data_IF_171925603696
#
_entry.id   IF_171925603696
#
_cell.length_a   1.000
_cell.length_b   1.000
_cell.length_c   1.000
_cell.angle_alpha   90.00
_cell.angle_beta   90.00
_cell.angle_gamma   90.00
#
_symmetry.space_group_name_H-M   'P 1'
#
loop_
_entity.id
_entity.type
_entity.pdbx_description
1 polymer ?
#
# COMPACT_ATOMS: atom_id res chain seq x y z
N UNK A 1 -1.23 18.76 22.25
CA UNK A 1 -1.10 17.64 21.89
C UNK A 1 -0.49 16.76 23.04
N UNK A 2 -1.33 16.15 24.25
CA UNK A 2 -0.74 16.00 25.29
C UNK A 2 0.00 14.56 25.08
N UNK A 3 0.94 14.12 25.81
CA UNK A 3 2.26 12.90 25.38
C UNK A 3 1.03 11.73 25.45
N UNK A 4 -0.10 11.73 26.09
CA UNK A 4 -1.05 10.41 26.57
C UNK A 4 -1.59 10.53 25.31
N UNK A 5 -1.98 11.68 24.67
CA UNK A 5 -2.76 11.17 22.89
C UNK A 5 -1.90 10.30 22.20
N UNK A 6 -0.50 10.49 22.29
CA UNK A 6 0.59 9.67 21.79
C UNK A 6 0.33 8.28 21.60
N UNK A 7 0.30 7.70 22.71
CA UNK A 7 0.38 5.87 23.14
C UNK A 7 -1.38 5.61 23.03
N UNK A 8 -2.49 6.40 22.92
CA UNK A 8 -3.61 5.98 23.07
C UNK A 8 -3.57 5.16 21.76
N UNK A 9 -4.74 3.96 22.09
CA UNK A 9 -4.93 3.47 20.80
C UNK A 9 -6.44 3.43 19.92
N UNK A 10 -6.67 3.47 18.47
CA UNK A 10 -7.84 3.94 18.18
C UNK A 10 -8.71 3.17 18.51
N UNK A 11 -9.16 1.74 19.26
CA UNK A 11 -9.43 1.35 20.07
C UNK A 11 -9.86 2.28 21.41
N UNK A 12 -9.01 2.62 21.90
CA UNK A 12 -9.59 3.19 23.27
C UNK A 12 -9.82 4.24 23.14
N UNK A 13 -9.75 5.24 22.21
CA UNK A 13 -10.22 6.29 21.40
C UNK A 13 -12.01 6.12 21.25
N UNK A 14 -12.40 4.95 20.30
CA UNK A 14 -13.72 4.66 20.21
C UNK A 14 -14.59 4.54 21.29
N UNK A 15 -13.76 3.72 22.15
CA UNK A 15 -14.44 2.89 23.77
C UNK A 15 -14.66 4.44 24.43
N UNK A 16 -14.08 5.32 24.77
CA UNK A 16 -14.54 6.47 25.10
C UNK A 16 -15.43 7.17 24.68
N UNK A 17 -15.41 7.47 23.29
CA UNK A 17 -16.67 8.37 22.63
C UNK A 17 -17.64 7.29 22.60
N UNK A 18 -17.84 6.62 21.95
CA UNK A 18 -18.74 5.34 21.62
C UNK A 18 -18.55 3.89 22.40
N UNK A 19 -18.74 4.29 23.58
CA UNK A 19 -18.82 2.96 24.44
C UNK A 19 -20.14 1.78 24.02
N UNK A 20 -19.79 0.55 23.76
CA UNK A 20 -21.21 -0.41 23.24
C UNK A 20 -21.46 0.01 22.07
N UNK A 21 -20.95 0.45 21.05
CA UNK A 21 -21.60 1.15 19.59
C UNK A 21 -20.79 0.36 18.41
N UNK A 22 -20.64 -0.68 18.55
CA UNK A 22 -19.87 -1.46 17.81
C UNK A 22 -20.23 -1.36 16.08
N UNK A 23 -21.18 -0.82 15.70
CA UNK A 23 -21.91 -0.45 15.01
C UNK A 23 -21.51 0.84 13.88
N UNK A 24 -21.45 1.80 14.93
CA UNK A 24 -20.38 2.76 14.99
C UNK A 24 -18.99 2.96 14.48
N UNK A 25 -18.40 2.06 15.36
CA UNK A 25 -16.94 1.75 15.02
C UNK A 25 -16.53 1.10 14.21
N UNK A 26 -17.41 0.26 13.35
CA UNK A 26 -17.53 -0.78 12.53
C UNK A 26 -17.45 0.25 11.03
N UNK A 27 -18.13 1.03 11.13
CA UNK A 27 -18.80 2.47 9.75
C UNK A 27 -17.70 3.31 10.08
N UNK A 28 -17.17 3.36 10.84
CA UNK A 28 -16.03 4.89 10.81
C UNK A 28 -14.60 4.01 10.83
N UNK A 29 -14.17 2.69 11.23
CA UNK A 29 -13.22 2.10 11.38
C UNK A 29 -12.56 0.94 9.29
N UNK A 30 -13.79 0.40 9.05
CA UNK A 30 -13.41 -0.50 7.60
C UNK A 30 -12.87 0.72 6.48
N UNK A 31 -13.48 1.96 6.51
CA UNK A 31 -13.22 2.70 5.62
C UNK A 31 -11.75 2.43 5.21
N UNK A 32 -10.90 3.09 6.99
CA UNK A 32 -9.91 3.79 7.34
C UNK A 32 -8.94 2.15 6.78
N UNK A 33 -9.15 1.12 7.35
CA UNK A 33 -9.06 -0.43 7.36
C UNK A 33 -8.72 -0.48 5.76
N UNK A 34 -9.34 -0.77 4.63
CA UNK A 34 -9.24 -0.48 3.07
C UNK A 34 -8.43 0.20 2.99
N UNK A 35 -8.19 1.59 3.70
CA UNK A 35 -7.14 2.40 2.89
C UNK A 35 -5.85 2.23 3.12
N UNK A 36 -5.60 1.93 4.51
CA UNK A 36 -4.50 1.31 4.63
C UNK A 36 -3.87 0.57 5.80
N UNK A 37 -4.85 -0.63 5.93
CA UNK A 37 -4.54 -1.55 6.42
C UNK A 37 -4.87 -1.45 8.44
N UNK A 38 -5.01 -0.47 9.04
CA UNK A 38 -5.58 -0.05 10.22
C UNK A 38 -6.25 -0.74 11.13
N UNK A 39 -6.02 -0.96 12.56
CA UNK A 39 -6.24 -1.48 13.14
C UNK A 39 -6.99 -1.07 14.28
N UNK A 40 -7.76 -1.39 15.24
CA UNK A 40 -7.92 -1.00 16.67
C UNK A 40 -6.69 -0.39 17.31
N UNK A 41 -5.70 -1.91 17.40
CA UNK A 41 -4.43 -1.56 18.15
C UNK A 41 -3.93 -0.17 17.38
N UNK A 42 -3.62 0.21 16.54
CA UNK A 42 -2.69 1.10 16.06
C UNK A 42 -2.83 2.67 16.34
N UNK A 43 -1.99 3.47 16.83
CA UNK A 43 -1.91 4.76 17.48
C UNK A 43 -3.42 5.38 16.99
N UNK A 44 -4.07 5.97 17.56
CA UNK A 44 -4.99 6.96 17.25
C UNK A 44 -5.07 8.33 16.65
N UNK A 45 -3.59 8.50 16.64
CA UNK A 45 -3.15 9.58 15.46
C UNK A 45 -3.07 8.92 14.21
N UNK A 46 -2.65 8.05 14.11
CA UNK A 46 -2.32 7.59 12.79
C UNK A 46 -4.44 7.46 12.04
N UNK A 47 -5.11 6.93 12.66
CA UNK A 47 -6.44 6.94 12.58
C UNK A 47 -6.91 8.22 11.98
N UNK A 48 -6.44 9.39 13.07
CA UNK A 48 -7.30 10.96 12.96
C UNK A 48 -6.76 11.29 11.49
N UNK A 49 -5.48 11.18 11.61
CA UNK A 49 -4.66 11.93 10.62
C UNK A 49 -5.41 11.53 9.20
N UNK A 50 -5.77 10.37 9.00
CA UNK A 50 -6.17 9.60 7.55
C UNK A 50 -7.85 10.13 7.54
N UNK A 51 -8.23 9.71 8.85
CA UNK A 51 -10.27 10.27 9.29
C UNK A 51 -10.22 11.51 8.54
N UNK A 52 -9.19 12.52 9.62
CA UNK A 52 -9.38 13.98 8.62
C UNK A 52 -9.24 14.33 7.25
N UNK A 53 -8.27 13.85 6.76
CA UNK A 53 -7.91 14.34 5.29
C UNK A 53 -9.32 13.67 4.71
N UNK A 54 -9.72 12.40 5.32
CA UNK A 54 -11.14 12.04 4.18
C UNK A 54 -12.32 12.82 4.11
N UNK A 55 -12.41 13.34 5.43
CA UNK A 55 -13.55 14.09 5.83
C UNK A 55 -13.73 15.43 5.47
N UNK A 56 -12.28 15.90 5.77
CA UNK A 56 -12.25 17.87 5.56
C UNK A 56 -11.70 18.07 3.93
N UNK A 57 -10.79 17.34 3.43
CA UNK A 57 -10.26 17.33 1.49
C UNK A 57 -11.40 16.56 0.87
N UNK A 58 -11.66 15.24 1.06
CA UNK A 58 -12.68 14.31 0.31
C UNK A 58 -11.80 13.42 -0.24
N UNK A 59 -12.32 12.42 -1.01
CA UNK A 59 -11.73 11.79 -1.74
C UNK A 59 -11.56 12.21 -3.16
N UNK A 60 -10.36 11.85 -3.89
CA UNK A 60 -10.63 12.36 -5.24
C UNK A 60 -9.79 10.85 -6.04
N UNK A 61 -10.50 11.02 -7.47
CA UNK A 61 -9.74 10.22 -8.72
C UNK A 61 -9.15 10.99 -9.80
N UNK A 62 -7.91 10.18 -10.46
CA UNK A 62 -7.17 11.13 -11.41
C UNK A 62 -7.95 10.87 -12.75
N UNK A 63 -7.64 12.32 -13.58
CA UNK A 63 -8.42 12.42 -14.47
C UNK A 63 -7.32 11.09 -15.42
N UNK A 64 -7.99 9.91 -16.42
CA UNK A 64 -7.48 9.39 -16.88
C UNK A 64 -6.88 8.40 -15.92
N UNK A 65 -6.64 7.98 -15.21
CA UNK A 65 -6.68 6.97 -14.17
C UNK A 65 -4.98 7.25 -13.66
N UNK A 66 -4.70 6.24 -12.59
CA UNK A 66 -3.30 6.39 -12.48
C UNK A 66 -2.21 6.35 -13.15
N UNK A 67 -2.65 5.79 -14.60
CA UNK A 67 -1.60 5.71 -15.56
C UNK A 67 -1.52 6.70 -16.41
N UNK A 68 -2.49 7.93 -16.23
CA UNK A 68 -1.88 9.26 -17.02
C UNK A 68 -1.11 9.78 -15.51
N UNK A 69 -1.07 9.75 -13.98
CA UNK A 69 -0.30 10.32 -13.24
C UNK A 69 1.20 9.53 -13.39
N UNK A 70 1.32 8.14 -13.72
CA UNK A 70 2.74 7.25 -13.65
C UNK A 70 3.18 8.18 -15.19
N UNK A 71 2.82 8.21 -16.22
CA UNK A 71 3.27 8.92 -17.49
C UNK A 71 3.76 10.08 -17.08
N UNK A 72 3.21 10.81 -16.36
CA UNK A 72 3.45 12.33 -16.19
C UNK A 72 4.38 13.06 -15.28
N UNK A 73 4.36 11.66 -14.03
CA UNK A 73 5.61 11.42 -13.19
C UNK A 73 7.11 11.27 -14.04
N UNK A 74 6.82 10.25 -14.91
CA UNK A 74 7.73 9.83 -15.67
C UNK A 74 8.63 10.24 -16.78
N UNK A 75 7.42 11.52 -17.37
CA UNK A 75 7.69 12.25 -18.30
C UNK A 75 8.49 14.14 -17.88
N UNK A 76 7.99 13.77 -16.36
CA UNK A 76 9.22 15.19 -15.66
C UNK A 76 10.46 14.41 -15.34
N UNK A 77 10.14 13.69 -14.55
CA UNK A 77 12.05 12.89 -14.57
C UNK A 77 12.81 12.48 -15.94
N UNK A 78 12.63 12.55 -16.83
CA UNK A 78 12.99 12.45 -17.76
C UNK A 78 13.41 13.59 -18.23
N UNK A 79 12.33 14.37 -18.09
CA UNK A 79 12.67 15.94 -18.22
C UNK A 79 13.89 16.59 -17.68
N UNK A 80 13.88 16.16 -16.36
CA UNK A 80 14.80 16.51 -15.34
C UNK A 80 16.24 15.74 -15.62
N UNK A 81 16.24 14.73 -17.11
CA UNK A 81 17.54 14.02 -16.87
C UNK A 81 17.78 12.85 -16.26
N UNK A 82 16.83 12.33 -15.60
CA UNK A 82 16.83 11.04 -14.87
C UNK A 82 16.86 9.95 -15.80
N UNK A 83 17.85 9.08 -15.18
CA UNK A 83 17.72 7.62 -16.30
C UNK A 83 16.62 7.02 -15.71
N UNK A 84 15.63 6.32 -16.36
CA UNK A 84 14.30 5.22 -15.69
C UNK A 84 14.31 4.11 -16.69
N UNK A 85 15.11 3.11 -15.67
CA UNK A 85 15.19 1.84 -15.86
C UNK A 85 14.23 0.83 -15.51
N UNK A 86 13.68 -0.10 -16.69
CA UNK A 86 12.58 -1.32 -15.92
C UNK A 86 12.96 -2.21 -15.90
N UNK A 87 13.08 -3.13 -15.45
CA UNK A 87 13.39 -4.78 -15.42
C UNK A 87 14.86 -5.05 -14.89
N UNK A 88 15.05 -3.72 -14.33
CA UNK A 88 16.67 -3.71 -13.23
C UNK A 88 16.09 -4.32 -11.67
N UNK A 89 16.39 -5.53 -11.66
CA UNK A 89 16.20 -5.76 -10.13
C UNK A 89 17.55 -5.38 -9.59
N UNK A 90 17.40 -4.71 -8.49
CA UNK A 90 18.56 -4.50 -7.48
C UNK A 90 18.94 -5.43 -6.29
N UNK A 91 19.93 -6.32 -6.91
CA UNK A 91 19.82 -7.57 -5.73
C UNK A 91 20.87 -6.85 -4.68
N UNK A 92 22.10 -6.16 -4.47
CA UNK A 92 22.79 -5.51 -3.70
C UNK A 92 22.89 -3.91 -3.47
N UNK A 93 23.05 -3.89 -2.46
CA UNK A 93 23.36 -1.74 -1.84
C UNK A 93 24.76 -2.13 -1.03
N UNK A 94 26.03 -2.00 -1.95
CA UNK A 94 27.29 -2.54 -1.20
C UNK A 94 27.46 -1.01 -0.32
N UNK A 95 28.37 -1.59 0.92
CA UNK A 95 28.20 -0.75 1.76
C UNK A 95 29.95 -0.70 2.25
N UNK A 96 30.60 0.30 2.46
CA UNK A 96 32.32 0.33 2.68
C UNK A 96 32.48 -0.29 4.35
N UNK A 97 33.47 -0.29 4.81
CA UNK A 97 33.77 -0.66 6.43
C UNK A 97 33.16 0.35 7.27
N UNK A 98 33.29 1.57 6.57
CA UNK A 98 33.01 2.56 7.22
C UNK A 98 31.63 2.94 7.38
N UNK A 99 30.71 2.12 7.06
CA UNK A 99 29.03 2.48 6.24
C UNK A 99 28.56 3.25 5.78
N UNK A 100 29.45 3.39 4.68
CA UNK A 100 29.21 4.64 3.86
C UNK A 100 28.98 3.73 2.08
N UNK A 101 27.67 3.90 1.58
CA UNK A 101 26.67 3.59 0.58
C UNK A 101 28.44 3.38 -0.25
N UNK A 102 28.27 2.50 -1.29
CA UNK A 102 29.53 2.60 -2.29
C UNK A 102 29.18 2.05 -3.59
N UNK A 103 28.35 1.46 -3.75
CA UNK A 103 27.70 1.01 -5.24
C UNK A 103 26.01 0.15 -5.01
N UNK A 104 25.43 0.13 -6.31
CA UNK A 104 24.37 -0.95 -6.31
C UNK A 104 25.10 -1.96 -6.86
N UNK A 105 24.22 -3.29 -6.70
CA UNK A 105 23.82 -4.75 -7.69
C UNK A 105 23.12 -4.23 -8.60
N UNK A 106 23.08 -4.44 -9.87
CA UNK A 106 21.63 -4.79 -10.67
C UNK A 106 22.02 -5.46 -11.82
N UNK A 107 21.32 -6.68 -11.75
CA UNK A 107 21.19 -7.74 -12.85
C UNK A 107 22.32 -7.59 -13.00
N UNK A 108 23.63 -8.04 -11.81
CA UNK A 108 24.67 -8.40 -11.92
C UNK A 108 26.13 -7.46 -12.10
N UNK A 109 25.16 -6.22 -12.44
CA UNK A 109 26.33 -5.62 -12.87
C UNK A 109 26.58 -4.21 -11.59
N UNK A 110 27.35 -3.85 -10.74
CA UNK A 110 27.69 -3.18 -9.89
C UNK A 110 27.65 -1.48 -10.85
N UNK A 111 26.94 -0.76 -10.26
CA UNK A 111 27.02 0.94 -10.83
C UNK A 111 27.05 1.64 -9.12
N UNK A 112 28.47 2.53 -9.53
CA UNK A 112 29.17 3.20 -8.72
C UNK A 112 27.72 4.34 -8.20
N UNK A 113 27.58 4.42 -6.96
CA UNK A 113 26.60 5.75 -6.19
C UNK A 113 27.02 6.47 -4.93
N UNK A 114 27.28 8.02 -5.24
CA UNK A 114 26.60 8.34 -3.78
C UNK A 114 25.91 8.17 -2.75
N UNK A 115 25.14 8.31 -3.13
CA UNK A 115 23.54 7.84 -2.54
C UNK A 115 22.66 7.10 -2.87
N UNK A 116 21.87 5.89 -2.23
CA UNK A 116 20.65 5.34 -2.24
C UNK A 116 19.70 5.75 -1.46
N UNK A 117 18.43 6.08 -2.85
CA UNK A 117 16.76 5.70 -2.01
C UNK A 117 16.60 4.69 -1.92
N UNK A 118 16.28 4.00 -1.02
CA UNK A 118 15.25 2.35 -1.19
C UNK A 118 13.75 2.36 -1.26
N UNK A 119 13.18 2.07 -1.91
CA UNK A 119 11.86 2.08 -1.88
C UNK A 119 11.38 1.11 -2.11
N UNK A 120 12.27 -0.63 -1.70
CA UNK A 120 11.97 -1.50 -1.35
C UNK A 120 11.56 -1.80 0.28
N UNK A 121 11.13 -2.75 0.65
CA UNK A 121 10.04 -2.89 2.28
C UNK A 121 11.52 -2.68 3.03
N UNK A 122 11.21 -2.04 3.76
CA UNK A 122 12.23 -1.54 4.94
C UNK A 122 12.94 -2.57 5.42
N UNK A 123 12.17 -3.70 5.82
CA UNK A 123 12.77 -5.22 6.72
C UNK A 123 13.75 -5.73 5.14
N UNK A 124 13.58 -5.75 4.08
CA UNK A 124 14.31 -6.36 2.89
C UNK A 124 15.21 -5.10 2.55
N UNK A 125 15.30 -4.01 2.72
CA UNK A 125 16.49 -3.04 2.48
C UNK A 125 17.77 -3.20 3.37
N UNK A 126 16.92 -3.56 4.71
CA UNK A 126 18.11 -3.75 6.03
C UNK A 126 18.63 -5.20 5.71
N UNK A 127 17.67 -5.98 6.15
CA UNK A 127 18.15 -7.63 6.33
C UNK A 127 18.83 -8.40 4.76
N UNK A 128 17.96 -7.92 4.26
CA UNK A 128 18.69 -8.38 2.96
C UNK A 128 19.74 -8.12 1.96
N UNK A 129 19.27 -6.64 1.39
CA UNK A 129 20.21 -5.95 0.10
C UNK A 129 20.90 -5.48 0.58
N UNK A 130 20.97 -4.37 1.98
CA UNK A 130 22.67 -4.23 2.71
C UNK A 130 23.52 -5.36 3.52
N UNK A 131 22.18 -5.89 4.29
CA UNK A 131 23.01 -7.49 5.38
C UNK A 131 23.14 -6.95 6.89
N UNK A 132 22.36 -7.59 7.53
CA UNK A 132 22.50 -6.82 9.11
C UNK A 132 23.63 -6.41 9.52
N UNK A 133 25.01 -7.18 8.95
CA UNK A 133 26.45 -6.70 9.77
C UNK A 133 26.76 -5.22 9.70
N UNK A 134 26.41 -4.62 8.10
CA UNK A 134 26.44 -3.17 8.18
C UNK A 134 25.99 -2.31 9.38
N UNK A 135 24.72 -2.87 10.17
CA UNK A 135 24.06 -1.87 11.27
C UNK A 135 24.68 -2.27 12.74
N UNK A 136 23.94 -1.26 13.41
CA UNK A 136 24.23 -2.25 14.81
C UNK A 136 23.09 -2.64 15.37
N UNK A 137 23.12 -4.07 16.05
CA UNK A 137 22.33 -5.22 16.52
C UNK A 137 21.35 -4.53 16.94
N UNK A 138 21.12 -3.27 18.23
CA UNK A 138 19.72 -2.51 18.21
C UNK A 138 18.72 -2.60 17.01
N UNK A 139 19.38 -1.57 16.09
CA UNK A 139 18.66 -1.14 14.71
C UNK A 139 18.24 -1.99 14.09
N UNK A 140 18.78 -3.40 14.05
CA UNK A 140 18.95 -4.93 13.43
C UNK A 140 17.67 -5.46 13.94
N UNK A 141 17.33 -5.13 15.63
CA UNK A 141 16.41 -5.93 16.37
C UNK A 141 15.16 -5.07 16.03
N UNK A 142 15.28 -4.23 16.15
CA UNK A 142 13.98 -2.99 15.54
C UNK A 142 13.56 -3.47 14.35
N UNK A 143 14.48 -3.78 13.19
CA UNK A 143 14.09 -3.67 12.00
C UNK A 143 13.10 -4.77 11.90
N UNK A 144 13.80 -6.23 12.68
CA UNK A 144 12.99 -7.87 13.18
C UNK A 144 11.80 -7.68 13.26
N UNK A 145 11.99 -6.73 14.59
CA UNK A 145 10.44 -6.33 15.35
C UNK A 145 9.14 -5.69 14.40
N UNK A 146 9.73 -4.83 13.58
CA UNK A 146 8.84 -4.04 12.45
C UNK A 146 7.99 -5.39 12.10
N UNK A 147 6.51 -4.91 12.64
CA UNK A 147 5.19 -5.67 11.41
C UNK A 147 5.05 -5.18 10.46
N UNK A 148 4.75 -6.23 9.62
CA UNK A 148 4.20 -5.88 8.50
C UNK A 148 2.21 -5.74 8.22
N UNK A 149 2.59 -5.35 7.26
CA UNK A 149 0.71 -4.69 6.83
C UNK A 149 0.42 -5.62 6.27
N UNK A 150 -0.86 -5.94 6.65
CA UNK A 150 -1.86 -7.12 5.55
C UNK A 150 -1.61 -6.87 4.08
N UNK A 151 -2.02 -7.73 3.43
CA UNK A 151 -2.05 -8.43 2.00
C UNK A 151 -3.70 -7.83 1.53
N UNK A 152 -3.62 -7.47 0.40
CA UNK A 152 -4.98 -7.30 -0.27
C UNK A 152 -5.87 -8.84 -1.41
N UNK A 153 -6.75 -8.80 -1.76
CA UNK A 153 -7.44 -9.59 -3.06
C UNK A 153 -7.64 -8.40 -3.71
N UNK A 154 -7.80 -8.46 -5.07
CA UNK A 154 -8.49 -7.37 -6.05
C UNK A 154 -9.26 -8.29 -6.82
N UNK A 155 -10.76 -7.68 -7.43
CA UNK A 155 -10.94 -8.36 -8.32
C UNK A 155 -11.71 -7.27 -9.53
N UNK A 156 -11.06 -7.57 -10.46
CA UNK A 156 -11.00 -6.32 -11.69
C UNK A 156 -12.02 -6.74 -12.55
N UNK A 157 -12.96 -5.91 -12.99
CA UNK A 157 -14.27 -6.11 -13.58
C UNK A 157 -14.43 -5.30 -14.85
N UNK A 158 -14.39 -5.86 -15.80
CA UNK A 158 -14.90 -4.89 -17.24
C UNK A 158 -15.80 -4.55 -17.81
N UNK A 159 -16.82 -4.47 -17.88
CA UNK A 159 -17.68 -4.34 -19.06
C UNK A 159 -17.62 -4.43 -20.29
N UNK A 160 -18.07 -4.67 -21.45
CA UNK A 160 -18.61 -4.80 -22.58
C UNK A 160 -18.50 -3.11 -23.01
N UNK A 161 -17.54 -2.90 -24.54
CA UNK A 161 -17.86 -1.87 -24.99
C UNK A 161 -19.17 -1.11 -25.50
N UNK A 162 -19.32 0.25 -24.86
CA UNK A 162 -21.10 1.04 -25.11
C UNK A 162 -21.58 0.41 -24.13
N UNK A 163 -21.59 -0.54 -22.94
CA UNK A 163 -22.19 -0.82 -22.00
C UNK A 163 -21.98 -0.37 -20.91
N UNK A 164 -23.27 -0.07 -19.95
CA UNK A 164 -22.61 0.50 -18.52
C UNK A 164 -23.76 -0.04 -17.47
N UNK A 165 -23.99 1.46 -16.58
CA UNK A 165 -24.78 1.11 -15.33
C UNK A 165 -25.12 2.18 -15.16
N UNK A 166 -26.44 2.30 -14.17
CA UNK A 166 -26.78 3.74 -13.61
C UNK A 166 -25.55 4.07 -12.47
N UNK A 167 -24.70 5.70 -12.61
CA UNK A 167 -23.74 5.32 -11.26
C UNK A 167 -24.58 5.01 -9.90
N UNK A 168 -24.05 4.54 -9.40
CA UNK A 168 -24.66 4.01 -7.92
C UNK A 168 -23.54 4.48 -6.51
N UNK A 169 -22.24 5.30 -7.23
CA UNK A 169 -21.41 6.52 -6.32
C UNK A 169 -19.86 5.68 -7.14
N UNK A 170 -19.06 6.44 -6.29
CA UNK A 170 -17.71 5.87 -7.10
C UNK A 170 -16.94 5.54 -6.11
N UNK A 171 -17.33 5.16 -4.51
CA UNK A 171 -16.68 4.38 -3.83
C UNK A 171 -17.86 3.75 -3.13
N UNK A 172 -17.92 2.05 -2.87
CA UNK A 172 -19.01 2.05 -1.99
C UNK A 172 -18.24 0.65 -0.56
N UNK A 173 -18.29 0.92 0.19
CA UNK A 173 -17.95 -0.13 1.17
C UNK A 173 -19.42 -1.07 1.47
N UNK A 174 -19.01 -2.12 1.33
CA UNK A 174 -19.90 -3.66 1.54
C UNK A 174 -19.39 -4.40 2.83
N UNK A 175 -20.40 -4.39 3.77
CA UNK A 175 -20.28 -5.41 4.55
C UNK A 175 -21.48 -6.00 5.58
N UNK A 176 -21.24 -7.22 5.62
CA UNK A 176 -21.85 -8.08 6.37
C UNK A 176 -22.33 -8.52 7.80
N UNK A 177 -21.01 -7.85 8.39
CA UNK A 177 -21.04 -7.88 9.50
C UNK A 177 -21.97 -6.40 10.37
N UNK A 178 -21.95 -6.84 11.48
CA UNK A 178 -22.71 -5.74 12.71
C UNK A 178 -21.66 -4.95 13.42
N UNK A 179 -20.45 -5.62 13.64
CA UNK A 179 -19.43 -4.52 14.64
C UNK A 179 -17.98 -4.73 13.31
N UNK A 180 -17.34 -4.16 13.68
CA UNK A 180 -15.85 -3.73 13.69
C UNK A 180 -14.95 -5.29 13.81
N UNK A 181 -14.85 -6.38 12.78
CA UNK A 181 -13.88 -7.71 13.14
C UNK A 181 -12.69 -7.89 12.34
N UNK A 182 -11.52 -7.49 12.41
CA UNK A 182 -10.12 -7.16 11.90
C UNK A 182 -10.40 -8.76 11.37
N UNK A 183 -10.47 -10.00 12.01
CA UNK A 183 -10.12 -11.21 11.62
C UNK A 183 -11.28 -11.62 10.34
N UNK A 184 -11.97 -11.55 11.08
CA UNK A 184 -13.27 -11.24 9.26
C UNK A 184 -13.08 -10.88 8.31
N UNK A 185 -12.52 -9.44 8.30
CA UNK A 185 -11.77 -8.68 7.53
C UNK A 185 -10.55 -9.48 6.71
N UNK A 186 -10.03 -10.26 6.94
CA UNK A 186 -9.16 -10.86 6.64
C UNK A 186 -8.71 -12.19 6.20
N UNK A 187 -10.33 -12.77 6.67
CA UNK A 187 -11.17 -14.37 5.97
C UNK A 187 -10.70 -14.37 4.79
N UNK A 188 -10.68 -15.70 4.28
CA UNK A 188 -11.27 -15.84 2.83
C UNK A 188 -11.90 -16.26 2.87
N UNK A 189 -13.21 -16.16 3.45
CA UNK A 189 -14.83 -15.90 3.97
C UNK A 189 -15.25 -14.59 3.72
N UNK A 190 -15.20 -14.24 2.45
CA UNK A 190 -15.13 -12.35 2.33
C UNK A 190 -16.58 -12.11 2.52
N UNK A 191 -16.71 -11.33 3.65
CA UNK A 191 -17.79 -10.96 4.08
C UNK A 191 -17.88 -9.32 3.98
N UNK A 192 -16.96 -8.81 3.60
CA UNK A 192 -16.87 -7.39 3.64
C UNK A 192 -15.61 -6.85 2.71
N UNK A 193 -16.29 -6.19 1.69
CA UNK A 193 -15.16 -5.78 0.28
C UNK A 193 -15.68 -4.10 -0.27
N UNK A 194 -14.85 -3.73 -0.86
CA UNK A 194 -15.14 -2.34 -1.18
C UNK A 194 -15.25 -2.31 -2.76
N UNK A 195 -16.48 -1.29 -3.48
CA UNK A 195 -16.13 -1.40 -4.96
C UNK A 195 -16.08 0.19 -5.42
N UNK A 196 -15.09 0.28 -5.90
CA UNK A 196 -14.30 1.19 -6.81
C UNK A 196 -15.25 1.71 -7.71
N UNK A 197 -15.81 2.16 -8.45
CA UNK A 197 -16.72 2.45 -9.79
C UNK A 197 -15.65 3.75 -10.63
N UNK A 198 -15.41 3.27 -11.92
CA UNK A 198 -14.91 3.76 -13.12
C UNK A 198 -15.64 4.20 -14.25
N UNK A 199 -15.98 5.58 -14.53
CA UNK A 199 -17.08 5.76 -15.51
C UNK A 199 -15.79 6.09 -16.88
N UNK A 200 -16.53 6.20 -18.20
CA UNK A 200 -16.03 6.79 -19.15
C UNK A 200 -16.25 8.13 -18.87
N UNK A 201 -16.43 8.90 -18.32
CA UNK A 201 -16.63 10.54 -18.15
C UNK A 201 -15.60 10.45 -17.50
N UNK A 202 -14.81 10.11 -16.64
CA UNK A 202 -13.67 10.16 -16.05
C UNK A 202 -12.62 9.44 -16.38
N UNK A 203 -12.71 8.47 -17.49
CA UNK A 203 -11.45 8.23 -18.04
C UNK A 203 -11.84 8.77 -19.52
N UNK A 204 -11.11 9.79 -20.03
CA UNK A 204 -11.21 9.96 -21.32
C UNK A 204 -10.57 9.43 -22.23
N UNK A 205 -11.16 8.60 -23.40
CA UNK A 205 -11.31 7.90 -24.33
C UNK A 205 -11.34 6.58 -23.93
N UNK A 206 -12.04 6.01 -23.26
CA UNK A 206 -12.49 4.80 -22.57
C UNK A 206 -13.93 4.93 -22.63
N UNK A 207 -14.49 3.76 -23.57
CA UNK A 207 -16.32 3.90 -23.42
C UNK A 207 -16.07 2.42 -22.61
N UNK A 208 -15.61 2.07 -21.53
CA UNK A 208 -15.81 0.89 -20.94
C UNK A 208 -15.84 1.50 -19.40
N UNK A 209 -17.39 1.10 -18.67
CA UNK A 209 -17.28 0.92 -17.25
C UNK A 209 -16.32 -0.21 -16.40
N UNK A 210 -15.76 0.40 -15.85
CA UNK A 210 -14.80 -0.53 -15.01
C UNK A 210 -15.12 -0.62 -13.20
N UNK A 211 -15.16 -2.07 -12.56
CA UNK A 211 -15.16 -1.48 -11.14
C UNK A 211 -14.04 -2.45 -10.99
N UNK A 212 -13.56 -2.34 -9.34
CA UNK A 212 -12.48 -2.72 -8.80
C UNK A 212 -12.91 -3.25 -7.57
N UNK A 213 -13.16 -3.84 -6.98
CA UNK A 213 -13.58 -5.10 -5.98
C UNK A 213 -12.25 -5.24 -4.88
N UNK A 214 -11.66 -4.38 -3.65
CA UNK A 214 -11.16 -4.91 -2.77
C UNK A 214 -11.69 -5.32 -1.35
N UNK A 215 -10.63 -6.01 -0.86
CA UNK A 215 -11.16 -6.79 0.15
C UNK A 215 -9.24 -6.95 1.15
N UNK A 216 -8.98 -7.03 2.00
CA UNK A 216 -8.37 -7.51 3.20
C UNK A 216 -7.87 -8.73 3.06
N UNK A 217 -6.00 -9.48 2.92
CA UNK A 217 -6.50 -10.78 2.86
C UNK A 217 -5.25 -10.71 3.48
N UNK A 218 -5.09 -12.09 4.29
CA UNK A 218 -3.48 -12.49 4.76
C UNK A 218 -2.92 -13.32 3.42
N UNK A 219 -1.40 -13.54 3.88
CA UNK A 219 -0.87 -14.30 2.74
C UNK A 219 -0.79 -15.44 3.12
N UNK A 220 -1.20 -16.20 4.41
CA UNK A 220 -0.74 -17.25 4.52
C UNK A 220 -1.95 -18.50 3.83
N UNK A 221 -2.97 -17.69 3.90
CA UNK A 221 -4.56 -18.52 3.46
C UNK A 221 -3.62 -18.37 1.91
N UNK A 222 -3.09 -17.68 1.40
CA UNK A 222 -2.85 -18.30 -0.56
C UNK A 222 -1.49 -18.91 -0.84
N UNK A 223 -0.73 -18.80 0.82
CA UNK A 223 0.96 -19.11 0.04
C UNK A 223 0.87 -20.37 -0.27
N UNK A 224 0.23 -21.42 0.80
CA UNK A 224 0.79 -23.39 0.25
C UNK A 224 -0.92 -23.39 -0.44
N UNK A 225 -1.01 -22.98 -1.41
CA UNK A 225 -2.24 -23.36 -1.83
C UNK A 225 -1.55 -24.11 -3.37
N UNK A 226 -2.35 -25.24 -3.67
CA UNK A 226 -1.88 -26.24 -4.70
C UNK A 226 -2.20 -25.23 -5.85
N UNK A 227 -1.65 -25.14 -7.42
CA UNK A 227 -1.71 -24.31 -8.18
C UNK A 227 -3.33 -24.35 -8.76
N UNK A 228 -3.87 -25.60 -8.43
CA UNK A 228 -5.03 -26.02 -8.95
C UNK A 228 -6.25 -25.51 -7.89
N UNK A 229 -6.10 -25.80 -6.35
CA UNK A 229 -7.27 -24.98 -5.39
C UNK A 229 -6.66 -23.66 -5.69
N UNK A 230 -5.27 -23.03 -6.39
CA UNK A 230 -4.99 -21.51 -6.24
C UNK A 230 -5.99 -20.91 -6.93
N UNK A 231 -6.06 -21.74 -8.48
CA UNK A 231 -6.60 -21.19 -9.27
C UNK A 231 -8.56 -21.00 -9.19
N UNK A 232 -8.50 -22.25 -8.74
CA UNK A 232 -10.44 -22.42 -8.34
C UNK A 232 -10.69 -21.14 -7.24
N UNK A 233 -10.07 -21.05 -6.00
CA UNK A 233 -10.23 -19.88 -5.29
C UNK A 233 -10.40 -18.70 -5.60
N UNK A 234 -9.21 -18.53 -6.63
CA UNK A 234 -9.03 -16.90 -7.64
C UNK A 234 -10.76 -16.85 -8.31
N UNK A 235 -11.38 -17.99 -8.68
CA UNK A 235 -12.17 -18.51 -9.94
C UNK A 235 -13.77 -17.68 -8.45
N UNK A 236 -13.32 -18.69 -7.25
CA UNK A 236 -14.33 -18.01 -6.17
C UNK A 236 -14.68 -16.85 -5.64
N UNK A 237 -13.31 -16.27 -5.70
CA UNK A 237 -13.43 -15.17 -5.14
C UNK A 237 -13.84 -13.81 -6.44
N UNK A 238 -13.81 -14.17 -8.04
CA UNK A 238 -14.23 -13.99 -8.60
C UNK A 238 -15.92 -14.19 -9.07
N UNK A 239 -16.66 -15.14 -8.43
CA UNK A 239 -18.21 -15.55 -8.62
C UNK A 239 -18.65 -14.72 -7.62
N UNK A 240 -18.32 -14.72 -6.22
CA UNK A 240 -19.13 -14.34 -5.36
C UNK A 240 -18.56 -12.77 -4.81
N UNK A 241 -17.56 -12.28 -5.58
CA UNK A 241 -17.43 -10.88 -5.84
C UNK A 241 -18.71 -10.40 -7.19
N UNK A 242 -18.73 -11.12 -7.62
CA UNK A 242 -20.06 -11.21 -9.01
C UNK A 242 -21.42 -10.79 -8.08
N UNK A 243 -21.48 -12.01 -7.01
CA UNK A 243 -22.78 -11.60 -6.59
C UNK A 243 -23.18 -10.91 -5.75
N UNK A 244 -21.81 -10.26 -4.99
CA UNK A 244 -22.38 -8.82 -4.17
C UNK A 244 -22.29 -7.80 -5.25
N UNK A 245 -21.85 -7.77 -6.06
CA UNK A 245 -21.88 -6.73 -7.08
C UNK A 245 -23.61 -6.52 -7.70
N UNK A 246 -23.91 -7.71 -7.73
CA UNK A 246 -25.69 -7.90 -8.73
C UNK A 246 -26.48 -7.16 -7.80
N UNK A 247 -26.21 -6.43 -6.21
CA UNK A 247 -27.58 -6.00 -5.24
C UNK A 247 -27.35 -4.47 -5.69
N UNK A 248 -26.23 -4.19 -6.51
CA UNK A 248 -25.80 -2.99 -6.57
C UNK A 248 -26.29 -2.39 -8.19
N UNK A 249 -25.93 -3.31 -8.80
CA UNK A 249 -25.87 -3.29 -10.77
C UNK A 249 -26.34 -4.71 -10.99
N UNK A 250 -28.22 -4.91 -11.10
CA UNK A 250 -28.49 -5.93 -11.19
C UNK A 250 -28.14 -7.02 -12.48
N UNK A 251 -27.95 -6.60 -13.53
CA UNK A 251 -27.09 -7.70 -14.95
C UNK A 251 -25.73 -7.02 -15.02
N UNK A 252 -24.88 -6.58 -14.17
CA UNK A 252 -23.90 -7.18 -13.83
C UNK A 252 -22.81 -8.07 -14.84
N UNK A 253 -23.51 -9.47 -14.63
CA UNK A 253 -22.99 -10.53 -15.46
C UNK A 253 -23.66 -10.10 -16.57
N UNK A 254 -24.57 -9.96 -17.50
CA UNK A 254 -24.57 -9.46 -18.62
C UNK A 254 -23.92 -8.74 -19.39
N UNK A 255 -23.35 -7.56 -18.89
CA UNK A 255 -22.92 -6.72 -19.54
C UNK A 255 -21.00 -6.64 -19.16
N UNK A 256 -20.98 -7.88 -18.67
CA UNK A 256 -19.67 -8.12 -17.86
C UNK A 256 -18.48 -8.52 -19.08
N UNK A 257 -17.62 -8.28 -19.49
CA UNK A 257 -16.76 -8.88 -20.75
C UNK A 257 -15.22 -9.38 -20.22
N UNK A 258 -14.64 -9.08 -18.83
CA UNK A 258 -13.58 -9.33 -18.94
C UNK A 258 -14.01 -9.73 -17.38
N UNK A 259 -13.50 -10.46 -16.22
CA UNK A 259 -12.89 -10.53 -14.79
C UNK A 259 -11.81 -11.07 -14.50
N UNK A 260 -11.06 -10.58 -13.84
CA UNK A 260 -9.73 -10.86 -13.43
C UNK A 260 -9.08 -10.88 -11.42
N UNK A 261 -8.86 -11.79 -10.98
CA UNK A 261 -8.32 -11.34 -9.46
C UNK A 261 -6.97 -11.70 -9.44
N UNK A 262 -6.54 -10.36 -8.59
CA UNK A 262 -5.14 -10.97 -8.06
C UNK A 262 -5.44 -11.17 -6.58
N UNK A 263 -4.28 -11.56 -5.55
CA UNK A 263 -4.36 -12.34 -4.38
C UNK A 263 -2.99 -11.82 -4.00
N UNK A 264 -2.84 -11.85 -2.29
CA UNK A 264 -1.57 -12.04 -1.82
C UNK A 264 -0.67 -12.40 -2.69
N UNK A 265 -0.73 -13.28 -3.21
CA UNK A 265 0.72 -14.14 -4.41
C UNK A 265 1.11 -13.39 -5.34
N UNK A 266 0.30 -12.66 -6.08
CA UNK A 266 0.05 -11.48 -6.80
C UNK A 266 0.94 -9.97 -6.54
N UNK A 267 0.62 -10.06 -5.49
CA UNK A 267 1.36 -8.68 -4.52
C UNK A 267 2.40 -8.69 -4.36
N UNK A 268 2.70 -10.01 -3.71
CA UNK A 268 4.61 -10.40 -3.59
C UNK A 268 5.28 -10.11 -4.70
N UNK A 269 4.34 -11.25 -6.45
CA UNK A 269 5.65 -11.10 -7.07
C UNK A 269 5.58 -9.85 -7.76
N UNK A 270 4.82 -8.56 -7.63
CA UNK A 270 5.04 -7.48 -8.77
C UNK A 270 5.75 -6.66 -7.85
N UNK A 271 5.33 -6.95 -6.26
CA UNK A 271 5.96 -5.36 -5.31
C UNK A 271 7.05 -6.14 -4.83
N UNK A 272 7.39 -7.35 -4.78
CA UNK A 272 8.24 -8.08 -4.00
C UNK A 272 8.11 -7.83 -2.12
N UNK A 273 7.60 -7.16 -1.87
CA UNK A 273 7.25 -6.91 -0.55
C UNK A 273 7.14 -7.79 0.09
N UNK A 274 7.50 -8.48 1.15
CA UNK A 274 6.75 -9.93 2.37
C UNK A 274 5.70 -10.20 2.25
N UNK A 275 5.34 -11.02 2.56
CA UNK A 275 3.67 -11.68 2.72
C UNK A 275 2.87 -10.82 1.72
N UNK A 276 3.58 -10.49 0.66
CA UNK A 276 2.08 -9.29 -0.32
C UNK A 276 1.93 -8.35 0.13
N UNK A 277 2.19 -7.74 1.52
CA UNK A 277 1.74 -6.88 1.98
C UNK A 277 1.44 -5.19 1.46
N UNK A 278 0.91 -4.54 1.25
CA UNK A 278 -0.26 -4.24 0.29
C UNK A 278 0.34 -2.67 0.90
N UNK A 279 0.66 -2.16 2.00
CA UNK A 279 0.77 -0.88 2.19
C UNK A 279 2.31 -1.20 3.33
N UNK A 280 2.92 -1.93 3.30
CA UNK A 280 4.49 -1.55 3.78
C UNK A 280 3.99 -2.33 5.24
N UNK A 281 4.75 -1.51 5.87
CA UNK A 281 4.77 -1.90 7.29
C UNK A 281 4.03 -1.13 8.18
N UNK A 282 3.66 -1.29 9.21
CA UNK A 282 3.01 -0.59 10.68
C UNK A 282 3.71 0.45 10.95
N UNK A 283 3.25 1.26 11.84
CA UNK A 283 3.78 2.32 12.57
C UNK A 283 5.11 2.47 12.84
N UNK A 284 5.49 1.75 13.63
CA UNK A 284 7.19 1.37 13.95
C UNK A 284 8.38 1.25 12.95
N UNK A 285 7.47 0.64 11.64
CA UNK A 285 8.42 1.07 10.20
C UNK A 285 9.37 2.40 10.27
N UNK A 286 8.35 3.37 10.27
CA UNK A 286 8.75 4.96 10.22
C UNK A 286 9.92 5.37 11.26
N UNK A 287 10.30 4.81 12.19
CA UNK A 287 11.12 5.51 12.60
C UNK A 287 12.52 4.21 12.58
N UNK A 288 12.37 3.04 12.00
CA UNK A 288 13.29 2.11 11.46
C UNK A 288 13.62 3.33 10.12
N UNK A 289 12.95 3.57 8.81
CA UNK A 289 13.16 4.24 7.83
C UNK A 289 13.84 5.72 7.80
N UNK A 290 13.09 6.10 8.97
CA UNK A 290 14.04 7.75 9.13
C UNK A 290 15.42 7.81 10.14
N UNK A 291 15.73 6.63 10.51
CA UNK A 291 17.17 6.10 11.22
C UNK A 291 17.87 5.30 10.39
N UNK A 292 17.52 4.53 9.17
CA UNK A 292 18.48 4.81 8.36
C UNK A 292 19.86 5.61 8.02
N UNK A 293 20.11 6.42 7.61
CA UNK A 293 20.74 7.05 7.14
C UNK A 293 21.82 7.44 8.37
N UNK A 294 21.41 7.59 9.36
CA UNK A 294 22.52 7.41 9.89
C UNK A 294 23.39 6.03 11.01
N UNK A 295 22.83 5.36 10.39
CA UNK A 295 23.46 4.16 10.28
C UNK A 295 24.17 4.16 9.46
N UNK A 296 23.95 4.14 8.06
CA UNK A 296 24.72 4.11 6.68
C UNK A 296 24.36 5.30 5.91
N UNK A 297 26.26 5.96 5.72
CA UNK A 297 25.93 7.12 5.45
C UNK A 297 25.17 7.15 3.77
N UNK A 298 24.33 7.84 3.29
CA UNK A 298 24.04 8.26 1.95
C UNK A 298 22.98 6.94 1.67
N UNK A 299 22.73 5.97 2.67
CA UNK A 299 21.39 5.39 2.77
C UNK A 299 20.01 5.89 2.83
N UNK A 300 19.29 5.66 1.89
CA UNK A 300 18.24 6.45 2.69
C UNK A 300 17.05 5.31 2.21
N UNK A 301 15.66 5.74 2.88
CA UNK A 301 14.42 5.19 2.47
C UNK A 301 13.29 6.03 2.45
N UNK A 302 12.52 5.97 1.40
CA UNK A 302 11.44 6.50 1.00
C UNK A 302 10.49 5.41 0.46
N UNK A 303 10.11 4.19 0.85
CA UNK A 303 9.03 2.79 0.53
C UNK A 303 8.13 3.62 1.77
N UNK A 304 6.73 2.79 1.30
CA UNK A 304 5.50 2.63 2.29
C UNK A 304 5.68 2.03 3.62
N UNK A 305 5.92 3.18 5.05
CA UNK A 305 6.02 2.56 6.15
C UNK A 305 5.74 3.66 6.84
N UNK A 306 4.74 3.10 7.99
CA UNK A 306 3.99 3.54 9.01
C UNK A 306 2.36 4.24 9.05
N UNK A 307 2.17 3.63 8.02
CA UNK A 307 0.67 3.25 7.36
C UNK A 307 0.52 5.12 6.99
N UNK A 308 1.12 6.26 7.71
CA UNK A 308 0.81 7.35 7.29
C UNK A 308 1.77 8.12 5.86
N UNK A 309 2.80 6.78 5.83
CA UNK A 309 3.81 6.86 4.81
C UNK A 309 3.77 6.21 3.76
N UNK A 310 1.82 5.93 3.65
CA UNK A 310 1.48 5.19 2.48
C UNK A 310 0.70 5.30 1.59
N UNK A 311 0.08 4.91 0.67
CA UNK A 311 -0.92 4.91 -0.88
C UNK A 311 -0.39 6.25 -1.10
N UNK A 312 -0.68 6.93 -2.81
CA UNK A 312 -0.46 7.77 -3.46
C UNK A 312 0.16 9.21 -2.39
N UNK A 313 -0.85 9.87 -1.53
CA UNK A 313 -0.54 10.89 -0.95
C UNK A 313 0.89 10.50 -0.39
N UNK A 314 0.63 9.69 1.19
CA UNK A 314 1.75 9.66 2.16
C UNK A 314 3.44 9.05 1.16
N UNK A 315 2.90 8.73 0.23
CA UNK A 315 4.42 8.07 -0.27
C UNK A 315 4.97 9.15 -1.02
N UNK A 316 4.01 9.90 -2.07
CA UNK A 316 5.11 11.01 -2.47
C UNK A 316 5.61 12.21 -1.67
N UNK A 317 4.42 12.48 -0.20
CA UNK A 317 4.94 13.31 0.37
C UNK A 317 6.68 12.92 1.31
N UNK A 318 6.50 11.26 1.48
CA UNK A 318 7.78 11.04 1.87
C UNK A 318 8.90 11.13 1.43
N UNK A 319 8.29 10.57 0.09
CA UNK A 319 9.54 11.02 -1.34
C UNK A 319 10.00 12.40 -1.21
N UNK A 320 9.25 13.81 -1.20
CA UNK A 320 9.50 14.78 -1.12
C UNK A 320 10.95 14.78 0.09
N UNK A 321 10.33 14.32 1.73
CA UNK A 321 10.81 14.50 2.68
C UNK A 321 12.64 14.04 2.38
N UNK A 322 12.16 12.92 1.65
CA UNK A 322 13.58 12.16 1.48
C UNK A 322 14.36 12.94 0.87
N UNK A 323 14.02 13.35 -0.33
CA UNK A 323 14.71 14.58 -1.42
C UNK A 323 15.67 15.31 -0.49
N UNK A 324 15.01 16.02 0.17
CA UNK A 324 15.91 16.85 0.81
C UNK A 324 16.78 16.68 1.46
N UNK A 325 16.74 15.57 2.34
CA UNK A 325 17.63 14.82 2.82
C UNK A 325 18.99 14.63 1.95
N UNK A 326 18.87 13.53 1.04
CA UNK A 326 19.70 13.27 0.21
C UNK A 326 19.91 14.83 -0.66
N UNK A 327 19.50 15.41 -0.89
CA UNK A 327 20.02 17.17 -1.90
C UNK A 327 20.74 17.83 -0.29
N UNK A 328 20.87 17.89 0.93
CA UNK A 328 21.59 18.65 1.83
C UNK A 328 22.77 17.68 2.00
N UNK A 329 23.39 15.84 1.57
CA UNK A 329 24.01 15.59 1.61
C UNK A 329 24.77 15.60 0.29
N UNK A 330 24.16 16.20 -0.98
CA UNK A 330 24.77 15.96 -1.99
C UNK A 330 25.24 17.59 -2.45
N UNK A 331 24.80 18.42 -2.03
CA UNK A 331 25.15 20.15 -1.88
C UNK A 331 26.73 20.12 -1.83
N UNK A 332 26.86 20.70 -2.18
CA UNK A 332 28.67 21.00 -2.33
C UNK A 332 28.89 21.68 -1.15
N UNK A 333 30.02 21.55 -0.09
CA UNK A 333 30.34 22.10 0.90
C UNK A 333 30.21 23.22 0.83
N UNK A 334 29.41 24.08 1.45
CA UNK A 334 29.77 26.10 1.31
C UNK A 334 31.41 26.23 1.89
N UNK A 335 32.00 26.40 1.09
CA UNK A 335 33.77 27.12 1.27
C UNK A 335 33.50 28.11 2.11
#
# INVERSE_FOLDING_TARGET
MCIRDREMTTGELFERFFPGRDDVVRMLMEPITYANGSTLEDPALTYGIVFSNFMSKGVFTFQGGTDALVRAMKEEMTANGVDVRIRCLVEKIEVTPGRKVAAVVVNGRRITCQAVVSNANIKQTVLELVGADAFDNEFVDETRAVRLNNSSCQVYIAMKPGAGFQPCGDLLFHSEHRGFDIDAMLSRDISSRTFSFYYPRTRPGSDRHLVVSSTNANYGDWADLSEEDYEASKQDLCETTLDCLEQYVPNVREITDHVEASTPRTFQHYTRHPLGASFGTKFEGLKVSQGLSSQVEGLFHAGSVGIIMSGWLGAVNYGVIVANEVDKLLAPANV
#
